data_IF_004141168204
#
_entry.id   IF_004141168204
#
_cell.length_a   1.000
_cell.length_b   1.000
_cell.length_c   1.000
_cell.angle_alpha   90.00
_cell.angle_beta   90.00
_cell.angle_gamma   90.00
#
_symmetry.space_group_name_H-M   'P 1'
#
loop_
_entity.id
_entity.type
_entity.pdbx_description
1 polymer ?
#
# COMPACT_ATOMS: atom_id res chain seq x y z
N UNK A 1 -8.28 -1.04 -4.22
CA UNK A 1 -8.18 -1.21 -2.70
C UNK A 1 -9.65 -0.86 -2.14
N UNK A 2 -10.32 -0.43 -2.39
CA UNK A 2 -11.69 0.25 -1.56
C UNK A 2 -12.83 -1.02 -1.89
N UNK A 3 -12.76 -1.10 -3.49
CA UNK A 3 -13.57 -2.34 -4.30
C UNK A 3 -13.01 -3.29 -4.33
N UNK A 4 -12.36 -3.62 -4.03
CA UNK A 4 -11.67 -5.47 -3.18
C UNK A 4 -12.02 -5.27 -2.36
N UNK A 5 -11.52 -4.59 -1.05
CA UNK A 5 -12.29 -4.72 0.20
C UNK A 5 -13.21 -4.81 0.54
N UNK A 6 -14.54 -3.87 -0.63
CA UNK A 6 -15.81 -4.68 0.07
C UNK A 6 -15.64 -5.57 -0.74
N UNK A 7 -15.61 -6.00 -2.00
CA UNK A 7 -15.98 -7.46 -2.25
C UNK A 7 -15.50 -8.62 -1.58
N UNK A 8 -14.19 -8.27 -0.91
CA UNK A 8 -13.29 -9.35 0.42
C UNK A 8 -14.18 -8.92 1.71
N UNK A 9 -15.46 -7.74 1.72
CA UNK A 9 -15.96 -8.25 2.94
C UNK A 9 -15.01 -7.31 4.26
N UNK A 10 -13.82 -6.59 3.88
CA UNK A 10 -12.88 -5.84 4.61
C UNK A 10 -13.17 -4.49 5.01
N UNK A 11 -13.21 -4.13 6.26
CA UNK A 11 -13.63 -2.73 6.41
C UNK A 11 -12.07 -1.80 6.10
N UNK A 12 -12.53 -0.91 6.11
CA UNK A 12 -11.74 0.47 6.74
C UNK A 12 -10.07 0.55 7.51
N UNK A 13 -10.65 -0.35 8.26
CA UNK A 13 -8.97 -0.55 9.57
C UNK A 13 -9.03 -1.84 9.55
N UNK A 14 -9.54 -3.06 8.21
CA UNK A 14 -8.88 -4.02 7.67
C UNK A 14 -9.16 -5.43 8.64
N UNK A 15 -10.52 -5.39 9.00
CA UNK A 15 -11.15 -6.08 9.98
C UNK A 15 -12.24 -6.43 8.94
N UNK A 16 -12.37 -8.11 8.68
CA UNK A 16 -13.32 -9.04 8.20
C UNK A 16 -14.63 -8.85 9.04
N UNK A 17 -15.81 -8.25 7.56
CA UNK A 17 -17.31 -7.77 8.76
C UNK A 17 -18.13 -8.69 7.38
N UNK A 18 -17.66 -9.44 6.22
CA UNK A 18 -18.09 -10.04 5.54
C UNK A 18 -19.04 -11.69 6.07
N UNK A 19 -19.94 -12.13 4.85
CA UNK A 19 -20.79 -12.90 5.56
C UNK A 19 -20.97 -14.34 4.55
N UNK A 20 -19.36 -14.59 3.69
CA UNK A 20 -19.47 -15.70 2.70
C UNK A 20 -17.98 -15.87 2.87
N UNK A 21 -17.58 -17.41 3.24
CA UNK A 21 -16.55 -17.90 3.55
C UNK A 21 -15.99 -17.75 1.91
N UNK A 22 -16.48 -17.45 0.95
CA UNK A 22 -15.96 -17.83 -0.26
C UNK A 22 -15.25 -15.96 -0.30
N UNK A 23 -15.35 -15.17 0.17
CA UNK A 23 -14.62 -14.06 0.64
C UNK A 23 -13.43 -14.16 1.01
N UNK A 24 -13.07 -15.27 2.12
CA UNK A 24 -11.81 -15.06 2.70
C UNK A 24 -10.64 -16.08 1.78
N UNK A 25 -11.12 -16.94 0.83
CA UNK A 25 -10.84 -18.68 0.45
C UNK A 25 -9.31 -18.41 -0.22
N UNK A 26 -9.15 -17.13 -0.94
CA UNK A 26 -8.18 -16.66 -1.21
C UNK A 26 -7.93 -14.90 -1.53
N UNK A 27 -7.95 -14.93 -0.03
CA UNK A 27 -7.51 -13.44 0.55
C UNK A 27 -6.29 -13.10 0.43
N UNK A 28 -5.28 -14.74 0.89
CA UNK A 28 -3.83 -14.40 0.70
C UNK A 28 -3.06 -13.40 -0.49
N UNK A 29 -4.14 -13.94 -1.57
CA UNK A 29 -3.37 -13.48 -2.60
C UNK A 29 -2.89 -11.68 -2.62
N UNK A 30 -4.06 -10.67 -2.01
CA UNK A 30 -4.11 -9.67 -2.19
C UNK A 30 -3.50 -8.63 -0.75
N UNK A 31 -3.49 -9.62 0.24
CA UNK A 31 -4.05 -9.46 1.66
C UNK A 31 -2.72 -10.23 2.53
N UNK A 32 -2.63 -9.87 3.84
CA UNK A 32 -2.10 -10.49 5.20
C UNK A 32 -3.11 -10.18 5.77
N UNK A 33 -2.55 -11.30 6.76
CA UNK A 33 -3.49 -11.53 7.60
C UNK A 33 -2.84 -11.01 8.99
N UNK A 34 -2.59 -10.36 9.46
CA UNK A 34 -1.38 -9.59 11.09
C UNK A 34 -1.93 -10.10 11.93
N UNK A 35 -3.70 -10.12 12.50
CA UNK A 35 -3.70 -10.89 13.37
C UNK A 35 -4.97 -11.33 13.38
N UNK A 36 -5.98 -12.50 14.30
CA UNK A 36 -6.51 -12.62 13.56
C UNK A 36 -7.77 -12.04 13.52
N UNK A 37 -8.62 -12.01 11.97
CA UNK A 37 -9.77 -11.19 11.08
C UNK A 37 -9.24 -10.01 10.75
N UNK A 38 -7.71 -9.80 11.11
CA UNK A 38 -7.34 -8.34 10.70
C UNK A 38 -6.06 -8.75 9.14
N UNK A 39 -6.50 -8.18 8.52
CA UNK A 39 -6.02 -8.08 6.90
C UNK A 39 -5.71 -6.84 6.83
N UNK A 40 -4.26 -6.84 6.25
CA UNK A 40 -3.60 -5.74 5.93
C UNK A 40 -3.01 -5.94 3.95
N UNK A 41 -3.22 -4.87 3.19
CA UNK A 41 -2.93 -4.88 2.08
C UNK A 41 -1.89 -5.54 1.78
N UNK A 42 -1.14 -6.35 0.54
CA UNK A 42 0.18 -6.29 0.29
C UNK A 42 0.74 -5.50 -0.72
N UNK A 43 0.88 -4.14 -0.30
CA UNK A 43 0.89 -2.94 -1.34
C UNK A 43 2.25 -1.81 -0.92
N UNK A 44 2.84 -1.38 -1.50
CA UNK A 44 3.63 -0.45 -1.67
C UNK A 44 3.03 1.18 -2.27
N UNK A 45 3.30 2.16 -1.62
CA UNK A 45 2.73 2.96 -1.95
C UNK A 45 4.32 4.22 -2.00
N UNK A 46 4.79 4.63 -3.48
CA UNK A 46 5.70 4.90 -3.90
C UNK A 46 5.39 6.46 -4.85
N UNK A 47 5.89 7.78 -3.84
CA UNK A 47 5.53 8.87 -4.74
C UNK A 47 6.90 9.73 -4.27
N UNK A 48 7.54 10.55 -5.49
CA UNK A 48 8.47 11.66 -4.89
C UNK A 48 7.89 12.74 -4.53
N UNK A 49 6.80 12.96 -3.97
CA UNK A 49 6.13 14.42 -3.58
C UNK A 49 6.06 13.50 -2.53
N UNK A 50 5.84 14.51 -1.03
CA UNK A 50 5.06 14.03 0.25
C UNK A 50 3.93 14.16 0.19
N UNK A 51 3.17 14.85 -0.22
CA UNK A 51 1.57 15.57 -0.40
C UNK A 51 0.88 14.22 -0.65
N UNK A 52 1.12 13.84 -1.73
CA UNK A 52 0.00 12.62 -1.98
C UNK A 52 0.12 11.79 -0.91
N UNK A 53 0.81 11.04 0.13
CA UNK A 53 0.89 10.50 1.38
C UNK A 53 -0.09 10.56 2.18
N UNK A 54 -0.38 12.15 2.66
CA UNK A 54 -1.07 12.98 3.47
C UNK A 54 -2.93 12.72 3.35
N UNK A 55 -2.83 12.48 1.75
CA UNK A 55 -4.14 12.80 1.22
C UNK A 55 -4.68 11.18 0.83
N UNK A 56 -3.89 10.38 0.54
CA UNK A 56 -4.30 8.44 0.88
C UNK A 56 -4.31 8.38 2.36
N UNK A 57 -3.89 9.26 3.24
CA UNK A 57 -4.02 8.39 4.82
C UNK A 57 -5.12 9.06 5.46
N UNK A 58 -5.53 10.25 4.86
CA UNK A 58 -6.71 11.23 5.20
C UNK A 58 -7.94 10.58 4.26
N UNK A 59 -8.07 9.74 3.43
CA UNK A 59 -8.87 8.61 3.05
C UNK A 59 -9.79 7.75 3.87
N UNK A 60 -10.88 7.52 3.15
CA UNK A 60 -11.60 6.42 3.99
C UNK A 60 -10.47 5.04 4.34
N UNK A 61 -10.05 4.39 3.66
CA UNK A 61 -9.23 3.53 3.14
C UNK A 61 -7.43 4.28 3.71
N UNK A 62 -7.51 5.76 4.13
CA UNK A 62 -5.83 5.73 4.78
C UNK A 62 -5.15 4.46 5.58
N UNK A 63 -5.83 4.46 7.06
CA UNK A 63 -5.67 3.31 7.82
C UNK A 63 -4.95 2.33 7.27
N UNK A 64 -5.84 1.21 6.33
CA UNK A 64 -5.51 -0.18 6.12
C UNK A 64 -4.52 -0.08 5.72
N UNK A 65 -3.45 0.45 4.97
CA UNK A 65 -2.33 0.59 4.76
C UNK A 65 -1.44 0.41 5.87
N UNK A 66 0.02 -0.02 5.62
CA UNK A 66 0.85 -0.63 6.18
C UNK A 66 1.99 1.25 6.48
N UNK A 67 2.18 1.86 7.48
CA UNK A 67 2.82 3.36 7.74
C UNK A 67 4.08 2.75 6.91
N UNK A 68 5.28 1.87 7.05
CA UNK A 68 6.28 1.62 6.86
C UNK A 68 6.28 1.30 5.44
N UNK A 69 4.69 1.06 4.34
CA UNK A 69 4.83 0.93 3.09
C UNK A 69 4.59 2.00 2.41
N UNK A 70 4.58 3.00 3.43
CA UNK A 70 4.95 4.38 2.63
C UNK A 70 6.38 4.84 2.25
N UNK A 71 6.92 4.93 1.49
CA UNK A 71 8.07 5.60 0.84
C UNK A 71 7.98 6.50 0.03
N UNK A 72 8.25 8.21 0.36
CA UNK A 72 8.23 9.38 -0.35
C UNK A 72 9.17 9.82 -0.75
N UNK A 73 9.76 10.63 -1.59
CA UNK A 73 10.39 11.72 -1.90
C UNK A 73 10.42 12.93 -1.29
N UNK A 74 11.44 14.00 -1.21
CA UNK A 74 11.04 15.83 -0.79
C UNK A 74 10.54 16.42 -2.13
N UNK A 75 11.16 16.06 -3.23
CA UNK A 75 11.08 16.85 -4.60
C UNK A 75 9.91 15.79 -5.82
N UNK A 76 9.30 16.47 -6.45
CA UNK A 76 9.04 16.31 -7.73
C UNK A 76 9.21 15.89 -8.79
N UNK A 77 9.00 14.40 -9.52
CA UNK A 77 9.72 14.62 -10.83
C UNK A 77 9.49 16.09 -11.87
N UNK A 78 8.38 16.77 -11.63
CA UNK A 78 7.60 17.87 -12.23
C UNK A 78 7.44 17.21 -13.92
N UNK A 79 6.59 16.40 -13.87
CA UNK A 79 6.10 16.03 -15.23
C UNK A 79 7.46 15.59 -16.35
N UNK A 80 8.44 15.62 -15.70
CA UNK A 80 9.95 15.30 -16.33
C UNK A 80 10.51 13.90 -16.15
N UNK A 81 10.10 12.79 -16.79
CA UNK A 81 10.58 11.41 -16.96
C UNK A 81 11.90 11.11 -16.51
N UNK A 82 13.14 12.13 -17.22
CA UNK A 82 14.22 11.89 -16.82
C UNK A 82 14.61 11.91 -15.18
N UNK A 83 13.80 13.11 -14.62
CA UNK A 83 14.09 13.37 -13.52
C UNK A 83 13.84 12.01 -12.68
N UNK A 84 12.55 11.77 -12.57
CA UNK A 84 11.90 10.44 -12.19
C UNK A 84 12.53 9.16 -12.65
N UNK A 85 13.52 9.07 -13.64
CA UNK A 85 14.02 7.90 -13.86
C UNK A 85 15.44 8.17 -13.55
N UNK A 86 16.59 8.55 -13.99
CA UNK A 86 17.66 9.44 -13.66
C UNK A 86 18.32 9.82 -12.23
N UNK A 87 17.50 10.76 -11.34
CA UNK A 87 18.08 11.64 -10.73
C UNK A 87 17.30 11.44 -9.34
N UNK A 88 16.04 12.09 -8.90
CA UNK A 88 15.29 11.98 -8.16
C UNK A 88 14.48 10.28 -7.83
N UNK A 89 14.14 9.84 -8.90
CA UNK A 89 13.77 8.06 -8.50
C UNK A 89 14.72 7.82 -8.27
N UNK A 90 16.30 7.59 -9.14
CA UNK A 90 17.44 6.88 -8.94
C UNK A 90 17.77 6.95 -7.26
N UNK A 91 17.43 8.27 -6.62
CA UNK A 91 17.52 8.25 -4.96
C UNK A 91 16.96 7.58 -4.51
N UNK A 92 15.57 7.28 -4.57
CA UNK A 92 14.27 6.61 -3.68
C UNK A 92 14.39 4.99 -4.32
N UNK A 93 14.76 4.69 -5.43
CA UNK A 93 14.37 3.21 -5.87
C UNK A 93 15.33 2.25 -4.89
N UNK A 94 16.46 2.39 -4.49
CA UNK A 94 16.61 1.28 -3.17
C UNK A 94 15.98 1.43 -2.01
N UNK A 95 15.28 2.52 -1.32
CA UNK A 95 14.32 2.21 -0.47
C UNK A 95 13.16 1.45 -1.04
N UNK A 96 12.84 1.71 -1.87
CA UNK A 96 11.32 0.68 -2.70
C UNK A 96 12.05 -0.73 -2.89
N UNK A 97 12.97 -0.81 -3.16
CA UNK A 97 13.35 -2.18 -3.62
C UNK A 97 13.32 -2.77 -2.07
N UNK A 98 14.09 -2.17 -1.04
CA UNK A 98 14.46 -3.08 0.40
C UNK A 98 12.69 -3.19 0.88
N UNK A 99 12.13 -2.48 0.60
CA UNK A 99 10.86 -2.33 1.75
C UNK A 99 9.70 -4.24 0.37
N UNK A 100 10.03 -3.91 -0.87
CA UNK A 100 9.58 -5.12 -1.75
C UNK A 100 10.35 -6.12 -1.41
N UNK A 101 11.34 -6.41 -0.71
CA UNK A 101 11.87 -7.33 -0.76
C UNK A 101 11.17 -7.72 0.88
N UNK A 102 11.38 -7.01 1.61
CA UNK A 102 10.36 -7.51 3.01
C UNK A 102 8.95 -7.98 2.92
N UNK A 103 8.31 -7.49 1.96
CA UNK A 103 6.99 -8.12 1.26
C UNK A 103 7.12 -9.08 0.65
N UNK A 104 8.27 -9.70 -0.26
CA UNK A 104 7.95 -11.01 -0.67
C UNK A 104 8.89 -12.01 0.34
N UNK A 105 9.68 -11.73 1.27
CA UNK A 105 9.99 -12.64 2.37
C UNK A 105 8.95 -12.71 3.33
N UNK A 106 8.04 -11.98 3.65
CA UNK A 106 6.32 -12.49 4.23
C UNK A 106 5.52 -13.37 3.78
#
# INVERSE_FOLDING_TARGET
WEVISDEHGIDPSGNYVGDSDLQLERISVYYNEASSHKYVPRAILVDLEPGTMDSVRSGAFGHLFRPDNFIFGQSGAGNNWAKGHYTEGAELVDSVLDVVRKECEN
#
